data_IF_341819409729
#
_entry.id   IF_341819409729
#
_cell.length_a   1.000
_cell.length_b   1.000
_cell.length_c   1.000
_cell.angle_alpha   90.00
_cell.angle_beta   90.00
_cell.angle_gamma   90.00
#
_symmetry.space_group_name_H-M   'P 1'
#
loop_
_entity.id
_entity.type
_entity.pdbx_description
1 polymer ?
#
# COMPACT_ATOMS: atom_id res chain seq x y z
N UNK A 1 18.71 97.89 -3.62
CA UNK A 1 19.29 97.43 -5.03
C UNK A 1 18.46 96.57 -5.20
N UNK A 2 16.86 96.43 -6.02
CA UNK A 2 16.21 95.22 -6.66
C UNK A 2 16.81 94.87 -7.82
N UNK A 3 17.62 93.97 -7.73
CA UNK A 3 17.95 93.31 -9.24
C UNK A 3 16.71 92.52 -10.07
N UNK A 4 16.61 93.38 -10.62
CA UNK A 4 15.33 92.64 -11.35
C UNK A 4 15.95 91.94 -12.59
N UNK A 5 15.99 90.19 -12.32
CA UNK A 5 17.03 89.77 -13.39
C UNK A 5 16.32 89.78 -14.93
N UNK A 6 17.16 90.34 -15.41
CA UNK A 6 17.37 90.35 -16.86
C UNK A 6 16.84 88.84 -17.71
N UNK A 7 15.89 89.11 -18.26
CA UNK A 7 15.26 88.12 -19.18
C UNK A 7 16.07 87.24 -19.90
N UNK A 8 17.45 87.56 -20.22
CA UNK A 8 18.63 87.13 -21.15
C UNK A 8 19.11 85.85 -19.80
N UNK A 9 19.16 86.37 -18.70
CA UNK A 9 19.83 85.63 -17.55
C UNK A 9 19.09 84.57 -17.38
N UNK A 10 17.63 84.79 -17.09
CA UNK A 10 16.65 83.97 -16.75
C UNK A 10 16.62 82.57 -18.34
N UNK A 11 16.41 83.05 -19.10
CA UNK A 11 16.66 81.90 -20.34
C UNK A 11 18.37 81.09 -20.51
N UNK A 12 18.92 81.52 -20.10
CA UNK A 12 20.38 80.97 -19.55
C UNK A 12 20.10 79.97 -18.59
N UNK A 13 19.97 80.53 -17.23
CA UNK A 13 19.61 79.47 -16.08
C UNK A 13 18.28 78.46 -16.80
N UNK A 14 17.45 78.63 -17.27
CA UNK A 14 16.55 77.84 -17.87
C UNK A 14 17.54 76.72 -18.98
N UNK A 15 18.25 76.99 -19.83
CA UNK A 15 18.62 76.44 -20.56
C UNK A 15 20.10 75.32 -20.03
N UNK A 16 21.12 75.61 -19.47
CA UNK A 16 21.52 75.52 -18.01
C UNK A 16 20.59 73.87 -16.71
N UNK A 17 19.49 74.51 -16.66
CA UNK A 17 18.40 73.69 -15.59
C UNK A 17 18.25 72.56 -16.71
N UNK A 18 17.95 72.80 -18.05
CA UNK A 18 17.17 71.71 -18.60
C UNK A 18 18.27 70.96 -19.00
N UNK A 19 19.98 71.37 -19.17
CA UNK A 19 21.13 70.53 -19.61
C UNK A 19 21.61 69.44 -18.33
N UNK A 20 21.38 69.95 -17.17
CA UNK A 20 21.01 69.52 -15.72
C UNK A 20 20.18 68.23 -15.19
N UNK A 21 19.11 68.91 -15.79
CA UNK A 21 17.94 67.86 -15.91
C UNK A 21 18.17 66.57 -16.63
N UNK A 22 18.76 66.67 -17.94
CA UNK A 22 19.14 65.72 -18.64
C UNK A 22 20.17 64.99 -18.63
N UNK A 23 20.99 65.06 -17.71
CA UNK A 23 22.12 64.70 -17.37
C UNK A 23 21.65 63.79 -15.72
N UNK A 24 20.96 64.46 -15.29
CA UNK A 24 20.68 63.67 -13.80
C UNK A 24 19.42 62.36 -14.18
N UNK A 25 18.75 62.51 -15.55
CA UNK A 25 17.50 61.48 -15.53
C UNK A 25 18.81 60.36 -16.28
N UNK A 26 19.59 60.28 -16.95
CA UNK A 26 21.06 59.52 -17.55
C UNK A 26 21.51 58.93 -16.46
N UNK A 27 21.70 59.77 -15.46
CA UNK A 27 22.79 59.35 -14.19
C UNK A 27 22.30 58.89 -13.31
N UNK A 28 21.06 59.30 -12.83
CA UNK A 28 20.80 59.00 -11.24
C UNK A 28 19.39 58.34 -11.27
N UNK A 29 18.57 58.85 -12.05
CA UNK A 29 17.01 58.36 -12.33
C UNK A 29 16.80 57.17 -12.68
N UNK A 30 17.63 57.23 -13.77
CA UNK A 30 17.23 55.51 -14.51
C UNK A 30 17.76 54.70 -13.74
N UNK A 31 19.09 54.57 -12.87
CA UNK A 31 19.53 53.32 -12.47
C UNK A 31 18.32 53.22 -11.34
N UNK A 32 18.28 54.44 -10.26
CA UNK A 32 17.97 54.18 -9.26
C UNK A 32 16.17 53.73 -9.40
N UNK A 33 15.67 53.68 -10.95
CA UNK A 33 14.44 53.59 -10.86
C UNK A 33 14.51 51.93 -11.47
N UNK A 34 15.27 51.57 -11.96
CA UNK A 34 15.80 50.24 -12.58
C UNK A 34 15.95 49.60 -11.40
N UNK A 35 16.93 49.72 -10.01
CA UNK A 35 16.99 49.08 -8.96
C UNK A 35 15.29 48.78 -8.59
N UNK A 36 14.75 49.95 -8.29
CA UNK A 36 13.33 49.60 -7.62
C UNK A 36 12.69 48.60 -8.52
N UNK A 37 12.71 48.94 -10.09
CA UNK A 37 12.32 47.00 -10.72
C UNK A 37 12.40 46.15 -10.38
N UNK A 38 13.86 46.25 -10.62
CA UNK A 38 14.88 45.09 -10.23
C UNK A 38 14.15 44.20 -8.79
N UNK A 39 13.51 45.42 -7.88
CA UNK A 39 13.77 44.93 -6.53
C UNK A 39 12.29 44.59 -6.36
N UNK A 40 11.54 45.35 -7.22
CA UNK A 40 10.15 44.88 -7.20
C UNK A 40 9.57 43.66 -7.89
N UNK A 41 10.28 43.28 -9.04
CA UNK A 41 10.19 42.25 -9.98
C UNK A 41 10.62 40.65 -9.65
N UNK A 42 11.72 40.82 -8.40
CA UNK A 42 12.53 39.89 -7.61
C UNK A 42 11.40 39.22 -6.82
N UNK A 43 10.72 40.49 -5.68
CA UNK A 43 9.68 39.93 -4.80
C UNK A 43 8.20 39.43 -5.41
N UNK A 44 7.73 40.02 -6.42
CA UNK A 44 7.08 39.56 -7.11
C UNK A 44 6.97 37.64 -7.47
N UNK A 45 8.71 37.30 -8.42
CA UNK A 45 9.11 36.20 -8.55
C UNK A 45 8.86 35.41 -7.52
N UNK A 46 9.63 35.11 -6.48
CA UNK A 46 10.20 35.14 -5.44
C UNK A 46 8.06 34.57 -4.64
N UNK A 47 7.23 35.52 -5.13
CA UNK A 47 6.23 35.23 -4.52
C UNK A 47 5.47 33.60 -5.55
N UNK A 48 5.44 34.24 -6.65
CA UNK A 48 4.72 33.22 -7.30
C UNK A 48 5.56 32.15 -8.04
N UNK A 49 6.76 32.00 -7.34
CA UNK A 49 7.53 30.79 -7.10
C UNK A 49 7.02 29.96 -5.66
N UNK A 50 6.96 30.59 -4.47
CA UNK A 50 6.29 30.32 -3.29
C UNK A 50 4.77 29.41 -3.36
N UNK A 51 3.86 30.11 -4.45
CA UNK A 51 2.87 29.72 -4.58
C UNK A 51 2.81 28.54 -5.84
N UNK A 52 3.48 28.62 -6.69
CA UNK A 52 4.19 27.16 -7.92
C UNK A 52 4.20 26.26 -6.58
N UNK A 53 5.24 26.47 -5.78
CA UNK A 53 5.91 25.13 -4.93
C UNK A 53 4.81 24.91 -4.39
N UNK A 54 3.95 25.30 -3.84
CA UNK A 54 3.05 24.87 -2.40
C UNK A 54 2.00 24.38 -3.39
N UNK A 55 1.27 24.83 -4.64
CA UNK A 55 0.72 24.19 -5.76
C UNK A 55 1.15 22.43 -5.97
N UNK A 56 2.57 22.39 -5.95
CA UNK A 56 3.07 20.92 -7.00
C UNK A 56 3.58 20.13 -4.91
N UNK A 57 3.22 20.82 -4.20
CA UNK A 57 3.48 20.12 -3.13
C UNK A 57 2.23 19.21 -2.88
N UNK A 58 1.20 20.21 -3.10
CA UNK A 58 -0.12 19.55 -2.52
C UNK A 58 -0.65 18.61 -3.45
N UNK A 59 0.06 18.45 -4.94
CA UNK A 59 -0.18 17.52 -5.67
C UNK A 59 0.58 16.54 -5.57
N UNK A 60 1.41 16.54 -5.42
CA UNK A 60 2.99 15.61 -5.02
C UNK A 60 1.91 14.80 -3.94
N UNK A 61 1.34 15.60 -2.65
CA UNK A 61 0.99 15.17 -1.40
C UNK A 61 -0.36 13.70 -1.62
N UNK A 62 -0.90 14.32 -2.62
CA UNK A 62 -2.37 13.76 -3.23
C UNK A 62 -1.93 12.78 -3.92
N UNK A 63 -0.97 12.84 -4.77
CA UNK A 63 -0.66 11.60 -5.60
C UNK A 63 -0.20 10.60 -4.62
N UNK A 64 0.85 10.88 -3.29
CA UNK A 64 1.38 9.72 -2.60
C UNK A 64 0.11 9.25 -1.40
N UNK A 65 -0.74 9.84 -1.43
CA UNK A 65 -1.74 9.48 -0.89
C UNK A 65 -2.71 8.51 -1.32
N UNK A 66 -3.22 8.36 -2.88
CA UNK A 66 -4.04 8.41 -3.64
C UNK A 66 -2.65 6.75 -4.22
N UNK A 67 -1.59 6.70 -4.27
CA UNK A 67 -0.42 5.56 -4.44
C UNK A 67 -1.02 4.73 -3.10
N UNK A 68 -0.43 5.47 -1.76
CA UNK A 68 -0.82 4.70 -0.55
C UNK A 68 -1.87 4.09 -0.23
N UNK A 69 -3.26 4.64 -0.73
CA UNK A 69 -4.52 4.06 -1.08
C UNK A 69 -4.28 2.73 -1.86
N UNK A 70 -4.15 2.69 -2.88
CA UNK A 70 -4.15 1.79 -3.77
C UNK A 70 -3.39 0.82 -3.45
N UNK A 71 -1.91 0.73 -2.96
CA UNK A 71 -1.37 -0.21 -2.32
C UNK A 71 -1.67 -0.93 -0.84
N UNK A 72 -2.60 -0.65 -0.43
CA UNK A 72 -3.77 -0.72 1.13
C UNK A 72 -4.57 -1.79 -0.05
N UNK A 73 -5.45 -1.28 -0.23
CA UNK A 73 -6.59 -1.58 -1.50
C UNK A 73 -5.80 -3.04 -1.85
N UNK A 74 -4.98 -2.72 -2.57
CA UNK A 74 -4.24 -4.52 -3.33
C UNK A 74 -3.55 -5.46 -1.77
N UNK A 75 -3.00 -4.63 -0.83
CA UNK A 75 -2.27 -5.27 -0.22
C UNK A 75 -3.90 -6.19 1.01
N UNK A 76 -4.94 -5.56 0.96
CA UNK A 76 -6.21 -6.02 1.25
C UNK A 76 -6.80 -7.41 0.59
N UNK A 77 -6.74 -6.94 -0.76
CA UNK A 77 -7.23 -7.86 -1.67
C UNK A 77 -6.39 -9.77 -1.68
N UNK A 78 -4.98 -8.94 -1.80
CA UNK A 78 -3.78 -9.95 -1.95
C UNK A 78 -4.19 -10.91 -0.23
N UNK A 79 -4.18 -10.76 0.35
CA UNK A 79 -4.40 -11.09 2.01
C UNK A 79 -5.88 -11.92 2.13
N UNK A 80 -7.03 -11.37 1.99
CA UNK A 80 -8.12 -11.89 1.60
C UNK A 80 -8.24 -13.18 0.58
N UNK A 81 -7.67 -12.65 -0.64
CA UNK A 81 -7.85 -14.07 -1.64
C UNK A 81 -6.69 -15.34 -1.24
N UNK A 82 -5.46 -14.85 -0.63
CA UNK A 82 -4.63 -15.60 -0.11
C UNK A 82 -5.53 -16.62 1.39
N UNK A 83 -6.18 -15.81 1.97
CA UNK A 83 -6.94 -16.62 3.45
C UNK A 83 -8.14 -17.38 2.45
N UNK A 84 -8.58 -17.17 1.45
CA UNK A 84 -9.61 -17.62 0.85
C UNK A 84 -9.21 -18.91 0.32
N UNK A 85 -8.36 -18.77 -0.65
CA UNK A 85 -7.67 -20.31 -0.91
C UNK A 85 -6.76 -20.68 -0.10
N UNK A 86 -6.49 -20.31 0.96
CA UNK A 86 -6.25 -21.06 2.13
C UNK A 86 -7.40 -22.03 2.78
N UNK A 87 -8.24 -21.35 2.75
CA UNK A 87 -9.73 -21.78 3.67
C UNK A 87 -9.89 -23.07 2.71
N UNK A 88 -10.35 -22.70 1.22
CA UNK A 88 -10.60 -23.55 0.22
C UNK A 88 -10.13 -24.84 0.26
N UNK A 89 -8.20 -24.72 0.44
CA UNK A 89 -7.90 -25.48 0.35
C UNK A 89 -7.77 -26.74 1.49
N UNK A 90 -7.90 -26.12 3.09
CA UNK A 90 -8.56 -26.81 4.20
C UNK A 90 -9.39 -27.53 4.39
N UNK A 91 -10.86 -27.03 3.42
CA UNK A 91 -12.30 -27.54 3.37
C UNK A 91 -11.89 -28.93 2.35
N UNK A 92 -11.36 -28.68 1.65
CA UNK A 92 -10.87 -29.70 0.35
C UNK A 92 -9.99 -30.99 1.58
N UNK A 93 -9.00 -30.27 2.39
CA UNK A 93 -8.28 -31.55 2.75
C UNK A 93 -9.19 -32.43 3.63
N UNK A 94 -9.93 -31.48 4.18
CA UNK A 94 -11.09 -32.27 5.34
C UNK A 94 -11.89 -32.83 4.69
N UNK A 95 -12.42 -32.45 3.75
CA UNK A 95 -13.58 -33.23 2.66
C UNK A 95 -12.62 -34.95 2.46
N UNK A 96 -11.67 -34.42 1.74
CA UNK A 96 -10.59 -35.68 1.75
C UNK A 96 -10.24 -36.65 2.45
N UNK A 97 -9.98 -36.17 3.43
CA UNK A 97 -9.73 -36.90 4.62
C UNK A 97 -11.12 -37.95 5.23
N UNK A 98 -12.18 -36.98 5.82
CA UNK A 98 -13.51 -37.71 5.94
C UNK A 98 -13.50 -38.89 5.25
N UNK A 99 -13.80 -38.62 3.56
CA UNK A 99 -13.77 -39.62 2.74
C UNK A 99 -13.18 -40.70 2.71
N UNK A 100 -11.79 -40.67 3.29
CA UNK A 100 -10.72 -41.76 3.63
C UNK A 100 -11.11 -42.73 4.99
N UNK A 101 -11.60 -41.89 5.66
CA UNK A 101 -11.92 -42.38 6.83
C UNK A 101 -13.35 -42.88 6.72
N UNK A 102 -14.23 -42.63 6.15
CA UNK A 102 -15.19 -43.45 5.85
C UNK A 102 -15.01 -44.53 4.81
N UNK A 103 -13.99 -44.14 4.04
CA UNK A 103 -13.78 -45.53 3.45
C UNK A 103 -13.08 -46.84 4.12
N UNK A 104 -12.03 -46.39 4.99
CA UNK A 104 -11.52 -47.30 5.82
C UNK A 104 -12.35 -48.14 6.95
N UNK A 105 -13.09 -47.20 7.50
CA UNK A 105 -14.44 -47.53 8.64
C UNK A 105 -15.30 -48.57 8.17
N UNK A 106 -15.47 -48.27 6.00
CA UNK A 106 -16.41 -49.50 5.45
C UNK A 106 -15.60 -50.82 5.51
N UNK A 107 -14.28 -50.51 5.35
CA UNK A 107 -13.31 -51.57 4.93
C UNK A 107 -13.00 -52.55 6.23
N UNK A 108 -12.67 -52.15 7.21
CA UNK A 108 -12.45 -52.24 8.73
C UNK A 108 -13.74 -53.30 8.95
N UNK A 109 -15.25 -52.41 9.08
CA UNK A 109 -15.88 -52.97 9.23
C UNK A 109 -16.52 -54.21 8.64
N UNK A 110 -16.48 -54.45 7.66
CA UNK A 110 -15.95 -55.53 6.34
C UNK A 110 -15.15 -56.84 6.83
N UNK A 111 -13.92 -56.13 7.08
CA UNK A 111 -12.68 -57.56 7.72
C UNK A 111 -13.11 -57.81 8.81
N UNK A 112 -13.65 -57.09 9.75
CA UNK A 112 -14.28 -57.80 11.21
C UNK A 112 -15.35 -58.60 11.11
N UNK A 113 -16.60 -58.39 10.08
CA UNK A 113 -17.51 -59.12 10.17
C UNK A 113 -16.62 -60.67 9.19
N UNK A 114 -15.84 -60.55 8.10
CA UNK A 114 -15.26 -61.80 7.50
C UNK A 114 -14.10 -62.41 9.05
N UNK A 115 -13.66 -61.62 9.64
CA UNK A 115 -12.98 -62.12 10.97
C UNK A 115 -13.49 -62.89 11.88
N UNK A 116 -14.76 -62.22 11.99
CA UNK A 116 -15.99 -62.79 13.12
C UNK A 116 -16.40 -64.01 11.98
N UNK A 117 -16.31 -64.20 11.28
CA UNK A 117 -17.30 -65.18 10.42
C UNK A 117 -15.94 -66.65 10.40
N UNK A 118 -14.92 -65.97 10.24
CA UNK A 118 -13.72 -67.12 10.45
C UNK A 118 -13.43 -67.94 12.07
N UNK A 119 -13.55 -66.74 12.53
CA UNK A 119 -13.26 -66.91 14.14
C UNK A 119 -14.45 -68.21 14.37
N UNK A 120 -15.71 -67.80 14.20
CA UNK A 120 -17.37 -69.04 14.29
C UNK A 120 -16.51 -70.45 13.87
N UNK A 121 -15.89 -70.06 12.52
CA UNK A 121 -15.65 -71.52 12.18
C UNK A 121 -14.85 -72.13 12.58
N UNK A 122 -13.78 -71.72 12.64
CA UNK A 122 -12.54 -72.31 13.43
C UNK A 122 -13.18 -72.89 14.65
N UNK A 123 -13.99 -71.95 15.98
CA UNK A 123 -14.38 -72.75 16.71
C UNK A 123 -14.92 -74.00 16.86
N UNK A 124 -15.93 -74.08 15.66
CA UNK A 124 -16.68 -74.82 15.37
C UNK A 124 -16.08 -76.00 14.74
N UNK A 125 -14.96 -76.17 14.17
CA UNK A 125 -14.19 -76.83 13.80
C UNK A 125 -13.27 -77.69 15.16
N UNK A 126 -13.14 -76.81 16.10
CA UNK A 126 -12.36 -76.82 17.59
C UNK A 126 -13.31 -77.41 18.62
N UNK A 127 -14.04 -77.28 18.27
CA UNK A 127 -15.54 -77.64 18.99
C UNK A 127 -15.15 -79.35 19.16
N UNK A 128 -15.34 -79.92 18.77
CA UNK A 128 -15.06 -81.71 18.46
C UNK A 128 -13.91 -81.82 19.41
N UNK A 129 -12.89 -81.11 19.09
CA UNK A 129 -11.86 -81.87 19.57
C UNK A 129 -11.13 -81.33 20.80
N UNK A 130 -12.45 -79.92 21.24
CA UNK A 130 -12.54 -79.47 23.12
C UNK A 130 -13.14 -80.44 23.67
N UNK A 131 -14.50 -81.45 22.71
CA UNK A 131 -15.12 -82.07 23.50
C UNK A 131 -14.72 -83.24 24.27
N UNK A 132 -13.71 -83.65 23.16
CA UNK A 132 -12.84 -85.00 23.73
C UNK A 132 -11.63 -84.63 23.84
N UNK A 133 -11.20 -83.38 24.57
CA UNK A 133 -10.31 -83.46 25.23
C UNK A 133 -10.46 -82.84 26.92
N UNK A 134 -12.12 -82.44 26.72
CA UNK A 134 -12.71 -82.50 28.19
C UNK A 134 -13.08 -83.79 28.65
N UNK A 135 -13.77 -84.49 27.56
CA UNK A 135 -14.21 -86.09 28.11
C UNK A 135 -13.13 -87.00 28.35
N UNK A 136 -11.66 -87.33 27.69
CA UNK A 136 -10.41 -87.61 27.84
C UNK A 136 -10.07 -87.10 29.61
N UNK A 137 -9.70 -86.13 30.00
CA UNK A 137 -9.23 -85.74 31.26
C UNK A 137 -11.11 -85.96 32.31
N UNK A 138 -12.05 -85.72 31.87
CA UNK A 138 -13.14 -86.25 33.16
C UNK A 138 -13.06 -87.91 33.23
N UNK A 139 -12.87 -88.99 32.02
CA UNK A 139 -13.01 -90.14 32.05
C UNK A 139 -11.36 -90.58 33.12
N UNK A 140 -10.15 -89.40 33.00
CA UNK A 140 -8.77 -89.43 34.25
C UNK A 140 -9.33 -88.82 35.47
N UNK A 141 -10.18 -88.35 35.99
CA UNK A 141 -10.80 -88.59 37.39
C UNK A 141 -11.74 -89.69 37.65
#
# INVERSE_FOLDING_TARGET
MTIIPTPWVMALVFVIFLILMYLLNRMLYKPLLGFMDTRDASIRKDSEGIDGNTADIRALKKEANDILQKAKEEAALIKNKAHDSAKQTAEIKISQKKEELAQKYSMFMSELEDEKARLKASLNSEIPLFKESLQAKLKKL
#
